data_IF_845701495835
#
_entry.id   IF_845701495835
#
_cell.length_a   1.000
_cell.length_b   1.000
_cell.length_c   1.000
_cell.angle_alpha   90.00
_cell.angle_beta   90.00
_cell.angle_gamma   90.00
#
_symmetry.space_group_name_H-M   'P 1'
#
loop_
_entity.id
_entity.type
_entity.pdbx_description
1 polymer ?
#
# COMPACT_ATOMS: atom_id res chain seq x y z
N UNK A 1 -19.36 -6.92 14.26
CA UNK A 1 -19.91 -6.96 13.18
C UNK A 1 -20.07 -6.03 12.37
N UNK A 2 -18.99 -5.41 10.93
CA UNK A 2 -19.78 -4.32 10.94
C UNK A 2 -20.78 -4.32 9.52
N UNK A 3 -22.07 -3.93 9.80
CA UNK A 3 -23.14 -3.95 8.67
C UNK A 3 -22.32 -3.10 7.42
N UNK A 4 -21.96 -3.78 6.32
CA UNK A 4 -21.85 -2.68 5.33
C UNK A 4 -23.33 -2.75 4.47
N UNK A 5 -24.15 -1.65 5.13
CA UNK A 5 -25.29 -1.63 4.04
C UNK A 5 -24.88 -0.50 2.90
N UNK A 6 -24.76 -1.62 1.57
CA UNK A 6 -24.37 -0.53 0.38
C UNK A 6 -25.96 -0.03 -0.35
N UNK A 7 -26.56 0.95 -0.40
CA UNK A 7 -27.35 1.75 -1.38
C UNK A 7 -26.76 1.53 -2.87
N UNK A 8 -27.54 0.92 -3.03
CA UNK A 8 -27.22 0.81 -5.07
C UNK A 8 -27.58 -0.98 -5.70
N UNK A 9 -26.74 -0.60 -6.97
CA UNK A 9 -26.21 -1.77 -7.47
C UNK A 9 -25.37 -2.04 -7.36
N UNK A 10 -25.02 -3.36 -6.34
CA UNK A 10 -24.15 -3.92 -6.25
C UNK A 10 -23.58 -5.56 -6.57
N UNK A 11 -22.52 -5.25 -7.34
CA UNK A 11 -21.49 -6.20 -8.25
C UNK A 11 -20.84 -6.91 -7.50
N UNK A 12 -21.20 -8.51 -7.49
CA UNK A 12 -20.39 -9.92 -6.28
C UNK A 12 -19.51 -10.35 -7.12
N UNK A 13 -18.32 -10.03 -7.01
CA UNK A 13 -17.35 -10.62 -7.92
C UNK A 13 -17.36 -11.78 -7.35
N UNK A 14 -17.82 -12.83 -7.93
CA UNK A 14 -17.82 -14.55 -7.51
C UNK A 14 -16.39 -15.03 -8.47
N UNK A 15 -15.13 -15.80 -7.56
CA UNK A 15 -14.74 -16.54 -8.01
C UNK A 15 -15.13 -18.10 -8.44
N UNK A 16 -15.70 -17.88 -9.73
CA UNK A 16 -16.78 -19.63 -10.52
C UNK A 16 -15.26 -20.33 -10.43
N UNK A 17 -13.91 -20.10 -10.40
CA UNK A 17 -13.00 -21.51 -10.34
C UNK A 17 -12.90 -21.77 -11.43
N UNK A 18 -13.05 -20.98 -12.34
CA UNK A 18 -13.15 -21.06 -14.13
C UNK A 18 -11.36 -21.55 -14.51
N UNK A 19 -10.71 -20.04 -14.15
CA UNK A 19 -9.31 -20.58 -13.97
C UNK A 19 -8.16 -20.89 -13.51
N UNK A 20 -6.93 -21.41 -13.22
CA UNK A 20 -6.08 -21.83 -12.76
C UNK A 20 -5.60 -20.39 -11.98
N UNK A 21 -4.59 -20.16 -10.90
CA UNK A 21 -3.66 -19.51 -10.77
C UNK A 21 -2.86 -18.97 -11.79
N UNK A 22 -2.24 -19.58 -12.41
CA UNK A 22 -1.31 -19.69 -13.53
C UNK A 22 -1.89 -18.96 -14.38
N UNK A 23 -3.17 -18.82 -15.03
CA UNK A 23 -4.06 -18.40 -15.93
C UNK A 23 -4.22 -16.99 -15.59
N UNK A 24 -4.57 -16.66 -14.28
CA UNK A 24 -5.18 -15.52 -13.86
C UNK A 24 -3.50 -14.74 -13.63
N UNK A 25 -2.45 -15.47 -13.15
CA UNK A 25 -1.04 -14.80 -13.02
C UNK A 25 -0.57 -14.51 -14.69
N UNK A 26 -1.05 -15.04 -15.51
CA UNK A 26 -0.50 -14.80 -17.14
C UNK A 26 -1.66 -13.25 -17.38
N UNK A 27 -2.60 -13.31 -16.97
CA UNK A 27 -3.97 -12.66 -17.63
C UNK A 27 -3.48 -11.31 -16.99
N UNK A 28 -3.12 -11.31 -15.58
CA UNK A 28 -2.59 -10.12 -14.77
C UNK A 28 -0.67 -9.47 -15.32
N UNK A 29 0.24 -10.32 -15.67
CA UNK A 29 0.89 -10.24 -16.60
C UNK A 29 1.12 -9.24 -18.10
N UNK A 30 -0.10 -10.01 -18.20
CA UNK A 30 -0.54 -9.16 -19.92
C UNK A 30 -0.75 -7.49 -19.46
N UNK A 31 -2.07 -7.37 -18.57
CA UNK A 31 -2.95 -6.08 -18.15
C UNK A 31 -1.66 -4.84 -17.31
N UNK A 32 -0.73 -5.67 -16.66
CA UNK A 32 0.41 -4.78 -16.30
C UNK A 32 1.60 -4.41 -16.96
N UNK A 33 1.36 -4.68 -18.15
CA UNK A 33 2.00 -4.11 -19.56
C UNK A 33 1.52 -2.62 -19.96
N UNK A 34 0.13 -2.64 -20.05
CA UNK A 34 -0.61 -1.48 -20.11
C UNK A 34 -1.10 -0.92 -19.12
N UNK A 35 -1.17 -1.01 -18.21
CA UNK A 35 -1.67 -0.26 -16.88
C UNK A 35 -0.97 -0.40 -15.59
N UNK A 36 0.58 -0.05 -15.17
CA UNK A 36 0.44 -0.46 -13.95
C UNK A 36 0.04 -0.66 -12.66
N UNK A 37 -0.09 -1.91 -11.94
CA UNK A 37 -0.69 -2.32 -10.76
C UNK A 37 0.67 -2.17 -9.76
N UNK A 38 -0.50 -1.18 -8.88
CA UNK A 38 0.46 -1.10 -7.15
C UNK A 38 -0.34 -1.54 -6.09
N UNK A 39 0.70 -2.05 -5.16
CA UNK A 39 0.09 -2.69 -3.89
C UNK A 39 -0.02 -1.50 -3.04
N UNK A 40 -0.79 -0.96 -2.37
CA UNK A 40 -1.25 -0.52 -1.10
C UNK A 40 -1.33 -1.59 0.11
N UNK A 41 0.03 -1.80 1.01
CA UNK A 41 0.05 -2.85 1.89
C UNK A 41 0.00 -1.90 3.88
N UNK A 42 -0.92 -1.37 4.40
CA UNK A 42 -1.19 -0.70 5.59
C UNK A 42 -0.45 -1.40 6.19
N UNK A 43 0.36 -1.32 7.42
CA UNK A 43 0.88 -2.40 8.27
C UNK A 43 0.87 -1.45 10.08
N UNK A 44 0.85 -2.05 10.66
CA UNK A 44 1.31 -1.17 12.35
C UNK A 44 2.91 -2.33 12.38
N UNK A 45 3.65 -1.73 13.50
CA UNK A 45 4.80 -1.91 12.71
C UNK A 45 4.89 -3.63 13.94
N UNK A 46 4.29 -3.79 15.20
CA UNK A 46 4.04 -5.27 15.50
C UNK A 46 3.45 -6.23 14.81
N UNK A 47 3.10 -5.90 13.18
CA UNK A 47 2.68 -6.82 12.65
C UNK A 47 4.41 -7.32 11.61
N UNK A 48 5.46 -6.69 12.01
CA UNK A 48 6.53 -7.28 11.32
C UNK A 48 6.83 -7.92 12.42
N UNK A 49 6.79 -8.34 13.61
CA UNK A 49 7.10 -9.23 14.54
C UNK A 49 6.37 -10.88 14.66
N UNK A 50 4.96 -10.63 13.79
CA UNK A 50 4.31 -11.55 13.50
C UNK A 50 4.40 -12.78 12.52
N UNK A 51 3.79 -13.72 12.41
CA UNK A 51 3.71 -14.57 11.65
C UNK A 51 3.22 -14.37 10.48
N UNK A 52 2.07 -13.44 10.05
CA UNK A 52 1.44 -13.19 9.52
C UNK A 52 1.83 -12.11 8.14
N UNK A 53 2.25 -10.83 8.51
CA UNK A 53 3.08 -10.27 7.38
C UNK A 53 4.35 -10.59 6.99
N UNK A 54 5.50 -11.74 7.73
CA UNK A 54 6.30 -11.86 6.70
C UNK A 54 6.29 -13.11 5.39
N UNK A 55 4.88 -13.70 5.74
CA UNK A 55 4.44 -14.50 4.81
C UNK A 55 3.60 -13.98 3.25
N UNK A 56 3.22 -12.87 4.19
CA UNK A 56 2.51 -12.00 3.07
C UNK A 56 3.42 -11.31 2.06
N UNK A 57 4.94 -11.10 2.73
CA UNK A 57 5.98 -10.43 2.20
C UNK A 57 6.39 -11.19 1.12
N UNK A 58 6.54 -12.59 1.65
CA UNK A 58 7.24 -13.77 0.57
C UNK A 58 6.16 -14.21 -0.70
N UNK A 59 5.02 -13.79 -0.53
CA UNK A 59 4.50 -14.03 -2.00
C UNK A 59 4.16 -12.57 -2.44
N UNK A 60 4.43 -11.83 -2.07
CA UNK A 60 4.83 -10.54 -2.84
C UNK A 60 5.49 -10.25 -3.59
N UNK A 61 6.86 -11.07 -2.68
CA UNK A 61 8.34 -11.29 -3.50
C UNK A 61 8.57 -11.89 -4.64
N UNK A 62 7.30 -13.00 -4.78
CA UNK A 62 7.07 -14.27 -6.17
C UNK A 62 6.12 -13.68 -6.86
N UNK A 63 5.45 -12.72 -7.12
CA UNK A 63 4.58 -11.85 -7.82
C UNK A 63 5.59 -11.02 -8.82
N UNK A 64 5.10 -11.22 -10.44
CA UNK A 64 5.70 -10.33 -11.36
C UNK A 64 5.38 -9.40 -12.36
N UNK A 65 3.80 -9.06 -11.42
CA UNK A 65 3.18 -8.71 -12.56
C UNK A 65 2.66 -6.72 -11.46
N UNK A 66 3.36 -6.84 -10.60
CA UNK A 66 3.04 -5.61 -9.29
C UNK A 66 4.74 -4.82 -9.92
N UNK A 67 4.39 -3.50 -10.11
CA UNK A 67 4.86 -2.44 -10.22
C UNK A 67 5.93 -2.03 -9.31
N UNK A 68 4.93 -1.74 -8.43
CA UNK A 68 5.40 -0.93 -6.97
C UNK A 68 4.16 -1.57 -5.62
N UNK A 69 5.21 -1.13 -4.65
CA UNK A 69 4.73 -1.61 -3.21
C UNK A 69 4.65 -0.05 -2.09
N UNK A 70 3.31 0.11 -1.60
CA UNK A 70 3.40 1.78 -1.06
C UNK A 70 2.90 0.75 0.38
N UNK A 71 3.88 1.12 1.28
CA UNK A 71 3.84 0.42 2.80
C UNK A 71 3.47 1.62 3.48
N UNK A 72 2.40 1.82 4.02
CA UNK A 72 1.57 2.85 5.28
C UNK A 72 2.16 1.89 6.65
N UNK A 73 3.13 1.88 7.21
CA UNK A 73 3.55 2.01 8.60
C UNK A 73 3.37 3.07 8.91
N UNK A 74 2.32 2.30 10.52
CA UNK A 74 2.16 2.97 11.23
C UNK A 74 2.53 2.81 12.67
N UNK A 75 2.47 3.32 13.42
CA UNK A 75 2.75 3.08 14.87
C UNK A 75 4.57 2.49 15.38
N UNK A 76 5.17 3.37 14.92
CA UNK A 76 7.04 3.17 14.16
C UNK A 76 7.46 4.72 15.27
N UNK A 77 8.33 4.27 16.30
CA UNK A 77 9.65 5.01 16.00
C UNK A 77 10.25 5.17 15.35
N UNK A 78 11.13 5.94 15.41
CA UNK A 78 12.53 6.15 13.95
C UNK A 78 13.45 5.23 13.73
N UNK A 79 13.29 4.39 15.06
CA UNK A 79 13.99 3.58 15.41
C UNK A 79 13.57 2.21 14.64
N UNK A 80 12.58 2.09 14.70
CA UNK A 80 11.45 0.53 14.33
C UNK A 80 11.59 1.09 12.79
N UNK A 81 11.47 2.23 12.13
CA UNK A 81 10.50 2.38 10.74
C UNK A 81 11.90 2.34 10.17
N UNK A 82 13.06 2.33 10.58
CA UNK A 82 14.67 1.91 10.00
C UNK A 82 14.51 0.40 10.14
N UNK A 83 13.86 -0.46 11.20
CA UNK A 83 14.09 -1.52 11.07
C UNK A 83 13.24 -2.53 9.85
N UNK A 84 12.35 -2.17 9.94
CA UNK A 84 10.88 -2.00 8.81
C UNK A 84 11.35 -1.74 7.57
N UNK A 85 12.66 -1.17 7.34
CA UNK A 85 12.99 -0.86 5.89
C UNK A 85 13.75 -1.68 5.44
N UNK A 86 14.41 -2.75 6.35
CA UNK A 86 15.28 -3.24 6.17
C UNK A 86 14.45 -4.55 6.56
N UNK A 87 13.41 -5.02 7.00
CA UNK A 87 12.87 -6.11 6.38
C UNK A 87 11.99 -6.16 5.51
N UNK A 88 11.19 -5.00 4.68
CA UNK A 88 10.72 -4.93 3.34
C UNK A 88 11.96 -4.95 2.09
N UNK A 89 12.98 -4.89 2.63
CA UNK A 89 14.42 -4.91 1.53
C UNK A 89 14.04 -6.38 1.05
N UNK A 90 13.71 -7.62 1.07
CA UNK A 90 13.26 -9.04 1.03
C UNK A 90 12.17 -8.67 -0.03
N UNK A 91 11.32 -7.53 -0.27
CA UNK A 91 10.36 -7.24 -1.35
C UNK A 91 11.38 -7.39 -3.08
N UNK A 92 11.16 -8.10 -3.91
CA UNK A 92 11.48 -7.86 -4.88
C UNK A 92 11.34 -6.98 -5.89
N UNK A 93 10.21 -6.32 -5.97
CA UNK A 93 9.30 -5.66 -6.42
C UNK A 93 9.86 -3.99 -5.81
N UNK A 94 9.85 -2.74 -6.63
CA UNK A 94 10.05 -1.52 -6.19
C UNK A 94 9.34 -0.89 -4.93
N UNK A 95 9.70 -0.65 -3.87
CA UNK A 95 8.55 -0.21 -2.88
C UNK A 95 9.02 1.28 -2.00
N UNK A 96 7.84 1.50 -1.41
CA UNK A 96 7.94 2.94 -0.84
C UNK A 96 7.50 2.72 0.72
N UNK A 97 8.26 3.30 1.66
CA UNK A 97 7.59 2.87 3.29
C UNK A 97 7.21 4.83 3.57
N UNK A 98 5.74 4.93 3.36
CA UNK A 98 5.03 5.80 4.16
C UNK A 98 4.93 5.59 5.62
N UNK A 99 5.98 6.43 6.13
CA UNK A 99 6.17 6.24 7.52
C UNK A 99 5.41 7.47 8.32
N UNK A 100 3.84 6.61 8.83
CA UNK A 100 2.78 7.93 9.41
C UNK A 100 3.14 8.80 10.73
N UNK A 101 4.25 8.11 11.31
CA UNK A 101 4.54 9.07 12.43
C UNK A 101 5.57 9.45 12.18
N UNK A 102 6.21 9.92 11.24
CA UNK A 102 7.66 10.66 10.68
C UNK A 102 7.15 12.12 10.55
N UNK A 103 8.06 12.85 11.21
CA UNK A 103 8.25 14.49 11.02
C UNK A 103 7.64 14.68 9.36
N UNK A 104 7.47 14.60 8.54
CA UNK A 104 7.56 14.85 7.06
C UNK A 104 6.01 14.32 6.87
N UNK A 105 5.49 13.56 6.79
CA UNK A 105 3.85 13.14 6.96
C UNK A 105 2.96 14.32 8.25
N UNK A 106 3.45 14.15 9.06
CA UNK A 106 2.73 15.02 10.44
C UNK A 106 2.85 16.43 10.18
N UNK A 107 3.83 16.74 9.16
CA UNK A 107 3.63 17.93 8.83
C UNK A 107 2.53 18.42 7.42
N UNK A 108 2.93 17.31 6.73
CA UNK A 108 1.84 17.46 5.93
C UNK A 108 0.58 17.78 6.52
N UNK A 109 0.22 16.40 6.91
CA UNK A 109 -1.29 16.30 7.83
C UNK A 109 -1.52 17.49 8.75
N UNK A 110 -0.34 18.83 8.78
CA UNK A 110 -0.96 19.62 9.99
C UNK A 110 -1.48 20.73 8.66
N UNK A 111 -0.74 20.42 7.51
CA UNK A 111 -1.18 21.51 6.72
C UNK A 111 -2.34 21.35 6.27
N UNK A 112 -2.58 20.39 5.79
CA UNK A 112 -4.07 19.62 5.04
C UNK A 112 -4.82 19.80 6.27
N UNK A 113 -4.88 19.64 7.57
CA UNK A 113 -5.63 20.38 8.15
C UNK A 113 -6.30 21.53 8.20
N UNK A 114 -5.00 22.33 8.44
CA UNK A 114 -5.45 23.90 8.32
C UNK A 114 -6.43 24.31 7.34
N UNK A 115 -6.18 23.35 5.95
CA UNK A 115 -7.23 23.57 4.67
C UNK A 115 -8.09 22.81 4.50
N UNK A 116 -8.56 22.03 5.30
CA UNK A 116 -9.70 21.26 5.52
C UNK A 116 -9.92 20.43 4.40
N UNK A 117 -8.64 19.54 4.19
CA UNK A 117 -8.51 18.77 3.26
C UNK A 117 -8.14 17.20 4.18
N UNK A 118 -7.54 17.36 5.26
CA UNK A 118 -7.13 16.08 5.92
C UNK A 118 -8.01 15.00 6.47
N UNK A 119 -8.40 13.73 6.29
CA UNK A 119 -9.81 13.35 7.26
C UNK A 119 -9.48 13.76 8.61
N UNK A 120 -10.76 13.56 9.30
CA UNK A 120 -10.62 14.45 10.63
C UNK A 120 -10.51 12.76 11.39
N UNK A 121 -10.60 11.67 11.36
CA UNK A 121 -10.74 10.61 12.26
C UNK A 121 -9.59 10.07 11.80
N UNK A 122 -8.76 9.87 12.79
CA UNK A 122 -7.45 8.63 13.11
C UNK A 122 -7.96 7.29 12.96
N UNK A 123 -7.42 6.48 12.53
CA UNK A 123 -7.04 5.26 11.80
C UNK A 123 -6.68 4.81 10.28
N UNK A 124 -6.99 3.65 10.13
CA UNK A 124 -6.48 2.28 8.85
C UNK A 124 -7.16 3.00 7.64
N UNK A 125 -7.86 4.01 7.79
CA UNK A 125 -9.00 4.42 6.36
C UNK A 125 -7.88 5.79 6.13
N UNK A 126 -7.54 6.69 7.51
CA UNK A 126 -6.35 7.95 6.87
C UNK A 126 -5.25 7.23 6.38
N UNK A 127 -4.46 6.50 7.13
CA UNK A 127 -3.38 5.59 6.49
C UNK A 127 -3.76 5.27 4.86
N UNK A 128 -4.58 4.66 4.85
CA UNK A 128 -5.01 3.99 3.28
C UNK A 128 -5.14 5.63 2.32
N UNK A 129 -5.56 6.46 3.11
CA UNK A 129 -5.61 7.82 1.90
C UNK A 129 -4.54 8.23 1.62
N UNK A 130 -3.63 8.75 2.53
CA UNK A 130 -2.31 9.37 2.27
C UNK A 130 -1.55 8.12 1.81
N UNK A 131 -1.73 7.10 1.22
CA UNK A 131 -0.93 6.06 0.23
C UNK A 131 -1.75 6.33 -0.70
N UNK A 132 -2.77 6.78 -1.11
CA UNK A 132 -3.40 6.62 -2.52
C UNK A 132 -3.05 7.94 -2.92
N UNK A 133 -2.83 8.92 -2.03
CA UNK A 133 -2.18 10.43 -2.20
C UNK A 133 -1.01 10.62 -3.27
N UNK A 134 -0.21 9.35 -2.01
CA UNK A 134 1.05 8.65 -2.40
C UNK A 134 1.09 8.36 -3.92
N UNK A 135 0.55 7.66 -4.49
CA UNK A 135 0.31 6.60 -5.80
C UNK A 135 0.00 7.74 -6.86
N UNK A 136 -0.86 8.56 -6.87
CA UNK A 136 -1.80 9.57 -7.61
C UNK A 136 -0.60 10.51 -8.04
N UNK A 137 -0.02 10.99 -7.15
CA UNK A 137 1.35 11.69 -6.86
C UNK A 137 2.81 11.37 -8.05
N UNK A 138 3.19 9.98 -7.46
CA UNK A 138 4.18 9.34 -8.51
C UNK A 138 3.91 8.84 -9.70
N UNK A 139 2.15 8.79 -10.59
CA UNK A 139 1.79 8.90 -11.49
C UNK A 139 1.39 10.26 -12.18
N UNK A 140 1.15 11.15 -11.52
CA UNK A 140 1.43 12.72 -12.34
C UNK A 140 3.05 12.99 -12.59
N UNK A 141 3.86 12.78 -11.78
CA UNK A 141 5.13 13.34 -12.14
C UNK A 141 5.77 12.25 -12.92
N UNK A 142 6.53 12.72 -14.01
CA UNK A 142 7.44 11.85 -14.70
C UNK A 142 8.65 11.68 -13.55
N UNK A 143 9.14 9.82 -13.64
CA UNK A 143 10.19 9.72 -12.74
C UNK A 143 11.12 11.13 -12.65
N UNK A 144 11.22 11.73 -11.69
CA UNK A 144 12.77 12.54 -11.43
C UNK A 144 13.48 11.21 -10.52
N UNK A 145 14.45 10.91 -10.67
CA UNK A 145 15.10 9.92 -9.55
C UNK A 145 15.72 11.00 -8.87
N UNK A 146 14.73 10.85 -7.44
CA UNK A 146 15.20 10.92 -6.27
C UNK A 146 15.99 10.01 -5.70
N UNK A 147 17.57 10.57 -5.70
CA UNK A 147 18.70 10.37 -5.28
C UNK A 147 18.56 11.99 -4.00
N UNK A 148 18.67 10.97 -2.98
CA UNK A 148 18.72 11.78 -1.80
C UNK A 148 18.47 10.96 -0.17
#
# INVERSE_FOLDING_TARGET
MGDFSQNGIVSTLHDFGTKSTTEIEKDLLNFSKERKMELILPCLYSELEGGALPNIVDQISKTKYLNHVIIGLDKASESQAKKAWKFFKKINVPFTILWNDGPKLKKLDSELKKKNLAPNQMGKGRHVWYCIGTVSYTHLTLPTSVTG
#
